data_IF_941591235859
#
_entry.id   IF_941591235859
#
_cell.length_a   1.000
_cell.length_b   1.000
_cell.length_c   1.000
_cell.angle_alpha   90.00
_cell.angle_beta   90.00
_cell.angle_gamma   90.00
#
_symmetry.space_group_name_H-M   'P 1'
#
loop_
_entity.id
_entity.type
_entity.pdbx_description
1 polymer ?
#
# COMPACT_ATOMS: atom_id res chain seq x y z
N UNK A 1 45.40 32.63 10.07
CA UNK A 1 43.75 32.34 9.82
C UNK A 1 43.64 31.15 10.05
N UNK A 2 42.04 31.11 10.18
CA UNK A 2 42.11 29.21 10.79
C UNK A 2 41.31 28.40 9.74
N UNK A 3 41.91 27.27 9.55
CA UNK A 3 41.90 26.32 8.14
C UNK A 3 40.29 25.87 7.91
N UNK A 4 39.21 26.01 6.91
CA UNK A 4 38.16 25.84 7.09
C UNK A 4 38.19 24.07 6.82
N UNK A 5 37.37 23.57 7.98
CA UNK A 5 37.18 22.30 8.39
C UNK A 5 36.34 21.26 6.89
N UNK A 6 37.06 20.29 6.02
CA UNK A 6 36.66 19.98 5.34
C UNK A 6 36.15 18.71 5.61
N UNK A 7 35.33 18.51 6.52
CA UNK A 7 34.30 17.75 7.38
C UNK A 7 33.38 17.65 6.97
N UNK A 8 32.37 16.69 6.46
CA UNK A 8 31.07 16.55 5.19
C UNK A 8 29.97 16.44 6.93
N UNK A 9 29.98 16.11 7.68
CA UNK A 9 29.54 15.94 9.24
C UNK A 9 29.51 17.80 9.64
N UNK A 10 28.15 17.98 10.23
CA UNK A 10 27.82 19.06 10.79
C UNK A 10 28.19 18.81 12.63
N UNK A 11 28.91 19.91 12.38
CA UNK A 11 29.83 20.01 14.44
C UNK A 11 28.33 19.10 15.28
N UNK A 12 28.74 18.62 16.46
CA UNK A 12 27.74 18.50 17.40
C UNK A 12 27.48 19.56 17.88
N UNK A 13 26.13 19.75 18.02
CA UNK A 13 25.22 21.36 18.40
C UNK A 13 25.61 21.67 17.64
N UNK A 14 25.25 22.58 16.30
CA UNK A 14 24.89 23.28 15.35
C UNK A 14 23.81 23.14 15.38
N UNK A 15 23.26 24.62 14.55
CA UNK A 15 21.89 24.48 13.94
C UNK A 15 21.27 23.41 12.84
N UNK A 16 22.41 23.61 11.86
CA UNK A 16 22.28 22.12 11.14
C UNK A 16 22.43 20.91 11.75
N UNK A 17 22.98 20.12 12.62
CA UNK A 17 22.57 19.00 13.48
C UNK A 17 21.26 18.96 13.95
N UNK A 18 20.71 20.58 14.47
CA UNK A 18 19.17 20.40 14.91
C UNK A 18 18.06 20.16 13.88
N UNK A 19 18.31 20.94 12.97
CA UNK A 19 17.64 20.82 11.83
C UNK A 19 17.53 19.34 11.12
N UNK A 20 18.85 18.88 11.28
CA UNK A 20 18.33 17.22 10.52
C UNK A 20 17.57 15.75 11.90
N UNK A 21 18.23 16.07 13.09
CA UNK A 21 17.42 15.95 14.27
C UNK A 21 16.49 15.73 14.00
N UNK A 22 15.38 16.91 13.89
CA UNK A 22 14.04 17.62 13.61
C UNK A 22 13.34 16.56 13.05
N UNK A 23 13.85 17.12 11.26
CA UNK A 23 13.38 16.07 10.23
C UNK A 23 13.62 14.99 10.27
N UNK A 24 14.60 14.09 11.09
CA UNK A 24 14.51 12.73 11.33
C UNK A 24 13.44 12.48 12.61
N UNK A 25 13.66 13.26 13.22
CA UNK A 25 12.25 13.08 14.33
C UNK A 25 10.91 13.47 13.64
N UNK A 26 10.31 13.84 12.60
CA UNK A 26 9.05 14.04 11.98
C UNK A 26 9.22 12.80 11.21
N UNK A 27 10.19 12.99 10.34
CA UNK A 27 9.92 10.99 9.86
C UNK A 27 10.03 10.44 10.47
N UNK A 28 10.58 10.00 11.55
CA UNK A 28 10.01 8.61 12.43
C UNK A 28 8.62 8.48 13.17
N UNK A 29 8.07 9.73 13.53
CA UNK A 29 6.64 10.00 14.10
C UNK A 29 5.67 10.01 12.70
N UNK A 30 6.12 10.28 11.09
CA UNK A 30 5.35 9.78 9.92
C UNK A 30 5.25 8.32 9.84
N UNK A 31 6.97 7.91 9.53
CA UNK A 31 6.64 6.48 10.04
C UNK A 31 5.94 5.63 10.54
N UNK A 32 6.05 5.94 11.83
CA UNK A 32 5.23 5.51 12.84
C UNK A 32 3.69 5.71 12.54
N UNK A 33 3.14 6.47 11.56
CA UNK A 33 1.85 7.04 11.64
C UNK A 33 1.31 6.32 10.27
N UNK A 34 2.14 5.87 9.35
CA UNK A 34 1.87 5.24 8.10
C UNK A 34 2.10 3.75 8.31
N UNK A 35 0.69 3.29 8.08
CA UNK A 35 0.54 2.18 7.58
C UNK A 35 1.99 1.39 7.47
N UNK A 36 2.32 0.16 7.91
CA UNK A 36 3.67 -0.34 7.75
C UNK A 36 3.44 -1.08 6.11
N UNK A 37 4.76 -1.08 4.86
CA UNK A 37 4.74 -1.73 3.84
C UNK A 37 2.99 -2.30 3.28
N UNK A 38 2.35 -1.94 2.73
CA UNK A 38 0.97 -2.63 3.33
C UNK A 38 1.07 -4.12 2.52
N UNK A 39 1.26 -4.54 1.75
CA UNK A 39 1.59 -6.05 1.21
C UNK A 39 2.43 -6.87 1.44
N UNK A 40 3.23 -6.33 2.30
CA UNK A 40 4.58 -7.19 3.46
C UNK A 40 4.63 -8.35 3.20
N UNK A 41 4.98 -9.31 2.57
CA UNK A 41 4.81 -11.06 2.77
C UNK A 41 4.42 -11.32 1.67
N UNK A 42 3.93 -10.83 0.96
CA UNK A 42 2.78 -11.44 -0.81
C UNK A 42 3.92 -11.88 -1.45
N UNK A 43 4.17 -12.61 -2.41
CA UNK A 43 4.82 -12.79 -3.47
C UNK A 43 4.72 -11.65 -4.59
N UNK A 44 3.62 -11.45 -4.87
CA UNK A 44 2.70 -10.53 -5.73
C UNK A 44 3.01 -9.19 -4.96
N UNK A 45 3.42 -8.44 -4.62
CA UNK A 45 3.33 -7.32 -3.74
C UNK A 45 3.25 -6.01 -4.55
N UNK A 46 4.34 -5.91 -5.62
CA UNK A 46 4.76 -5.55 -6.34
C UNK A 46 3.41 -4.86 -7.38
N UNK A 47 2.95 -6.43 -7.90
CA UNK A 47 2.21 -6.21 -8.67
C UNK A 47 0.48 -5.88 -8.29
N UNK A 48 0.39 -6.40 -7.17
CA UNK A 48 -0.60 -5.41 -6.32
C UNK A 48 -0.61 -4.12 -5.71
N UNK A 49 0.60 -3.29 -5.87
CA UNK A 49 0.60 -2.12 -5.69
C UNK A 49 0.29 -1.46 -6.90
N UNK A 50 1.22 -2.00 -8.11
CA UNK A 50 0.45 -1.45 -9.40
C UNK A 50 -0.62 -1.39 -9.77
N UNK A 51 -1.26 -2.28 -9.34
CA UNK A 51 -2.81 -2.39 -9.57
C UNK A 51 -3.28 -1.55 -8.96
N UNK A 52 -3.13 -1.11 -7.64
CA UNK A 52 -3.66 0.08 -6.94
C UNK A 52 -3.29 1.20 -7.40
N UNK A 53 -2.27 1.63 -7.85
CA UNK A 53 -1.83 3.46 -7.88
C UNK A 53 -1.60 3.23 -9.60
N UNK A 54 -1.57 2.61 -10.37
CA UNK A 54 -0.52 2.99 -11.81
C UNK A 54 -1.97 2.36 -12.63
N UNK A 55 -2.34 1.11 -12.60
CA UNK A 55 -2.64 0.71 -13.79
C UNK A 55 -4.33 0.64 -13.55
N UNK A 56 -4.49 1.23 -14.83
CA UNK A 56 -6.22 1.72 -15.02
C UNK A 56 -6.96 0.39 -16.05
N UNK A 57 -7.89 0.36 -15.01
CA UNK A 57 -8.88 -0.75 -15.52
C UNK A 57 -8.48 -2.20 -16.10
N UNK A 58 -7.41 -2.71 -15.09
CA UNK A 58 -7.17 -4.10 -15.27
C UNK A 58 -7.56 -5.11 -14.44
N UNK A 59 -8.37 -6.51 -14.83
CA UNK A 59 -8.15 -7.48 -14.11
C UNK A 59 -6.80 -8.69 -14.37
N UNK A 60 -7.20 -9.26 -12.84
CA UNK A 60 -6.21 -10.86 -12.46
C UNK A 60 -6.91 -11.57 -12.01
N UNK A 61 -6.40 -12.75 -12.32
CA UNK A 61 -7.14 -14.37 -11.20
C UNK A 61 -6.08 -13.74 -10.19
N UNK A 62 -7.00 -13.99 -9.07
CA UNK A 62 -6.59 -14.09 -7.45
C UNK A 62 -6.76 -15.27 -6.88
N UNK A 63 -5.42 -15.93 -7.34
CA UNK A 63 -5.54 -17.23 -6.12
C UNK A 63 -5.80 -17.06 -4.56
N UNK A 64 -6.92 -17.85 -4.30
CA UNK A 64 -7.10 -17.78 -2.72
C UNK A 64 -7.07 -19.33 -2.09
N UNK A 65 -6.43 -19.50 -1.03
CA UNK A 65 -6.29 -20.93 -0.42
C UNK A 65 -7.12 -21.27 -0.02
N UNK A 66 -8.19 -20.87 0.39
CA UNK A 66 -9.46 -21.35 0.90
C UNK A 66 -11.09 -20.99 0.32
N UNK A 67 -10.58 -20.18 -0.81
CA UNK A 67 -11.81 -20.21 -1.62
C UNK A 67 -13.09 -20.89 -1.88
N UNK A 68 -14.30 -20.84 -1.72
CA UNK A 68 -15.50 -21.30 -1.96
C UNK A 68 -15.81 -21.23 -3.67
N UNK A 69 -15.33 -20.35 -4.15
CA UNK A 69 -15.48 -19.90 -5.64
C UNK A 69 -14.15 -19.36 -6.50
N UNK A 70 -13.48 -19.40 -7.88
CA UNK A 70 -12.90 -18.63 -8.17
C UNK A 70 -13.22 -16.42 -8.21
N UNK A 71 -12.14 -16.14 -7.66
CA UNK A 71 -11.78 -14.63 -7.37
C UNK A 71 -10.88 -14.24 -8.45
N UNK A 72 -11.61 -13.07 -9.26
CA UNK A 72 -10.93 -12.26 -10.19
C UNK A 72 -11.08 -10.65 -9.62
N UNK A 73 -9.81 -9.91 -9.14
CA UNK A 73 -9.23 -8.82 -8.53
C UNK A 73 -9.32 -8.04 -9.76
N UNK A 74 -10.35 -7.37 -9.35
CA UNK A 74 -9.89 -5.58 -10.57
C UNK A 74 -9.85 -4.56 -10.21
N UNK A 75 -9.15 -3.43 -10.29
CA UNK A 75 -8.80 -2.78 -10.22
C UNK A 75 -9.81 -1.44 -9.98
N UNK A 76 -10.73 -1.30 -10.62
CA UNK A 76 -12.08 -0.67 -9.53
C UNK A 76 -12.99 -1.77 -10.44
N UNK A 77 -14.24 -2.09 -9.34
CA UNK A 77 -15.50 -2.75 -9.77
C UNK A 77 -16.55 -1.67 -9.93
N UNK A 78 -17.55 -1.68 -10.66
CA UNK A 78 -19.06 -0.72 -10.59
C UNK A 78 -19.08 -0.32 -9.07
N UNK A 79 -19.17 0.77 -9.22
CA UNK A 79 -19.97 1.84 -7.77
C UNK A 79 -18.67 1.96 -7.32
N UNK A 80 -17.22 1.12 -7.28
CA UNK A 80 -16.18 1.57 -6.35
C UNK A 80 -16.75 0.81 -4.94
N UNK A 81 -17.11 -0.26 -5.06
CA UNK A 81 -17.34 -1.44 -4.29
C UNK A 81 -16.40 -2.35 -3.99
N UNK A 82 -15.82 -2.68 -2.76
CA UNK A 82 -14.65 -3.85 -2.52
C UNK A 82 -14.86 -4.85 -3.02
N UNK A 83 -16.30 -5.72 -3.30
CA UNK A 83 -16.69 -7.21 -3.99
C UNK A 83 -17.84 -7.23 -4.63
N UNK A 84 -18.10 -7.85 -5.86
CA UNK A 84 -19.64 -8.48 -6.46
C UNK A 84 -19.41 -9.66 -6.49
N UNK A 85 -20.30 -10.80 -6.46
CA UNK A 85 -20.17 -11.82 -7.21
C UNK A 85 -21.27 -11.81 -8.67
N UNK A 86 -20.92 -12.51 -9.33
CA UNK A 86 -21.83 -12.84 -10.40
C UNK A 86 -22.67 -14.08 -10.30
N UNK A 87 -23.48 -14.30 -10.48
CA UNK A 87 -24.33 -15.42 -10.26
C UNK A 87 -24.69 -15.69 -11.84
N UNK A 88 -23.63 -16.88 -11.96
CA UNK A 88 -23.62 -17.58 -13.23
C UNK A 88 -23.56 -19.17 -13.04
N UNK A 89 -24.08 -20.40 -14.03
CA UNK A 89 -23.64 -21.40 -13.84
C UNK A 89 -22.58 -21.67 -12.54
N UNK A 90 -21.27 -21.14 -12.81
CA UNK A 90 -20.14 -21.05 -11.84
C UNK A 90 -20.10 -19.93 -11.63
N UNK A 91 -20.49 -19.45 -10.18
CA UNK A 91 -20.98 -18.11 -9.60
C UNK A 91 -19.13 -17.73 -9.34
N UNK A 92 -18.73 -16.43 -9.68
CA UNK A 92 -17.88 -15.84 -9.93
C UNK A 92 -17.20 -14.55 -9.22
N UNK A 93 -16.48 -14.87 -8.33
CA UNK A 93 -16.19 -13.56 -7.06
C UNK A 93 -15.13 -12.63 -7.80
N UNK A 94 -16.18 -11.38 -7.61
CA UNK A 94 -14.60 -10.18 -8.39
C UNK A 94 -14.37 -9.09 -6.39
N UNK A 95 -13.27 -9.19 -6.54
CA UNK A 95 -12.75 -8.17 -5.50
C UNK A 95 -11.98 -6.61 -6.33
N UNK A 96 -12.36 -5.27 -5.77
CA UNK A 96 -12.39 -4.30 -6.30
C UNK A 96 -10.88 -3.56 -5.42
N UNK A 97 -9.69 -3.08 -6.05
CA UNK A 97 -8.75 -2.35 -5.33
C UNK A 97 -8.68 -1.25 -5.21
N UNK A 98 -9.34 -0.22 -5.39
CA UNK A 98 -9.79 1.27 -5.33
C UNK A 98 -11.19 1.35 -5.30
N UNK A 99 -11.49 1.29 -4.24
CA UNK A 99 -13.02 1.82 -3.77
C UNK A 99 -13.30 2.78 -2.92
N UNK A 100 -14.23 3.15 -2.72
CA UNK A 100 -14.54 5.07 -2.67
C UNK A 100 -15.97 4.37 -0.97
N UNK A 101 -15.57 5.08 0.43
CA UNK A 101 -14.09 5.40 0.81
C UNK A 101 -12.89 4.54 0.30
N UNK A 102 -11.52 5.30 0.20
CA UNK A 102 -10.50 4.54 -0.12
C UNK A 102 -9.89 3.94 1.89
N UNK A 103 -9.88 2.90 1.83
CA UNK A 103 -9.81 2.31 3.46
C UNK A 103 -8.29 2.60 3.64
N UNK A 104 -8.00 2.83 4.93
CA UNK A 104 -7.10 3.31 5.73
C UNK A 104 -5.91 1.90 5.48
N UNK A 105 -6.22 0.95 5.63
CA UNK A 105 -5.42 -0.45 5.33
C UNK A 105 -6.36 -1.42 4.39
N UNK A 106 -5.28 -0.99 3.20
CA UNK A 106 -6.05 -1.53 2.18
C UNK A 106 -5.78 -3.42 1.93
N UNK A 107 -4.42 -3.89 2.76
CA UNK A 107 -4.37 -5.37 2.79
C UNK A 107 -5.57 -5.88 3.29
N UNK A 108 -5.68 -5.26 5.09
CA UNK A 108 -7.09 -6.09 5.83
C UNK A 108 -8.17 -5.82 4.22
N UNK A 109 -8.13 -4.99 4.19
CA UNK A 109 -9.37 -4.59 3.34
C UNK A 109 -9.86 -5.48 2.31
N UNK A 110 -8.47 -5.98 1.23
CA UNK A 110 -8.93 -6.40 0.28
C UNK A 110 -8.78 -7.73 1.26
N UNK A 111 -8.20 -8.40 1.94
CA UNK A 111 -8.31 -9.82 2.75
C UNK A 111 -9.99 -9.89 3.18
N UNK A 112 -10.43 -9.00 3.70
CA UNK A 112 -12.07 -9.37 4.15
C UNK A 112 -12.79 -9.37 2.88
N UNK A 113 -12.76 -8.33 1.94
CA UNK A 113 -12.80 -8.40 0.30
C UNK A 113 -13.33 -10.19 -0.50
N UNK A 114 -12.21 -10.96 0.34
CA UNK A 114 -12.12 -12.25 -0.84
C UNK A 114 -12.79 -13.24 0.19
N UNK A 115 -13.08 -12.76 0.96
CA UNK A 115 -14.04 -14.03 2.38
C UNK A 115 -15.30 -14.42 1.55
#
# INVERSE_FOLDING_TARGET
MAKRSKRNTPKPDSNRAQRIAERRAEQEQLAAATTARTYAGLGYECDLVALREFVPSATAPLPVRDGSRPVTLATVLPGAVAALVREQEEPTGFVGMQTQPQPSDPASALAAAVQ
#
